data_IF_020074312822
#
_entry.id   IF_020074312822
#
_cell.length_a   1.000
_cell.length_b   1.000
_cell.length_c   1.000
_cell.angle_alpha   90.00
_cell.angle_beta   90.00
_cell.angle_gamma   90.00
#
_symmetry.space_group_name_H-M   'P 1'
#
loop_
_entity.id
_entity.type
_entity.pdbx_description
1 polymer ?
#
# COMPACT_ATOMS: atom_id res chain seq x y z
N UNK A 1 -4.62 -6.58 -19.28
CA UNK A 1 -4.24 -8.15 -18.84
C UNK A 1 -4.93 -8.17 -17.64
N UNK A 2 -5.31 -9.84 -17.71
CA UNK A 2 -5.81 -10.49 -16.05
C UNK A 2 -4.85 -10.76 -15.27
N UNK A 3 -4.47 -10.05 -14.57
CA UNK A 3 -3.61 -10.27 -13.28
C UNK A 3 -3.61 -11.83 -12.44
N UNK A 4 -2.82 -12.64 -12.37
CA UNK A 4 -3.38 -14.03 -11.88
C UNK A 4 -3.53 -13.34 -9.68
N UNK A 5 -5.00 -13.85 -9.30
CA UNK A 5 -4.94 -14.21 -7.85
C UNK A 5 -3.40 -14.01 -6.95
N UNK A 6 -2.47 -15.41 -7.24
CA UNK A 6 -1.73 -15.49 -6.42
C UNK A 6 -0.26 -14.17 -6.81
N UNK A 7 -0.29 -13.61 -8.24
CA UNK A 7 0.55 -12.40 -8.32
C UNK A 7 -0.11 -10.79 -7.44
N UNK A 8 -1.46 -10.91 -7.13
CA UNK A 8 -1.96 -9.88 -6.79
C UNK A 8 -1.76 -9.99 -4.86
N UNK A 9 -1.38 -11.53 -4.54
CA UNK A 9 -1.49 -11.23 -2.96
C UNK A 9 0.29 -11.47 -2.59
N UNK A 10 1.05 -11.25 -3.75
CA UNK A 10 2.63 -11.26 -3.49
C UNK A 10 2.76 -9.80 -3.65
N UNK A 11 2.34 -8.89 -4.66
CA UNK A 11 2.84 -7.59 -4.43
C UNK A 11 1.55 -7.27 -3.46
N UNK A 12 1.51 -7.13 -3.20
CA UNK A 12 0.35 -6.78 -1.38
C UNK A 12 1.46 -7.50 -0.28
N UNK A 13 1.79 -8.56 -0.25
CA UNK A 13 3.05 -8.69 0.59
C UNK A 13 4.17 -8.01 0.52
N UNK A 14 4.62 -7.85 -0.75
CA UNK A 14 5.82 -7.01 -0.94
C UNK A 14 5.77 -5.78 -0.73
N UNK A 15 4.62 -4.76 -1.20
CA UNK A 15 3.98 -3.63 -0.24
C UNK A 15 3.85 -3.55 1.28
N UNK A 16 2.95 -4.69 1.66
CA UNK A 16 3.14 -4.42 3.32
C UNK A 16 4.15 -4.52 3.86
N UNK A 17 5.19 -5.45 3.38
CA UNK A 17 6.44 -5.61 4.39
C UNK A 17 7.63 -3.66 3.97
N UNK A 18 7.62 -3.28 2.63
CA UNK A 18 8.11 -1.78 2.88
C UNK A 18 7.37 -0.81 3.47
N UNK A 19 6.02 -0.66 3.65
CA UNK A 19 4.69 -0.21 4.32
C UNK A 19 5.62 -0.22 6.15
N UNK A 20 5.76 -1.32 6.00
CA UNK A 20 6.24 -2.16 8.08
C UNK A 20 7.77 -1.25 7.88
N UNK A 21 8.60 -1.78 6.88
CA UNK A 21 10.09 -1.26 6.85
C UNK A 21 9.94 0.76 7.59
N UNK A 22 8.81 1.56 6.96
CA UNK A 22 8.59 2.63 7.17
C UNK A 22 7.89 3.51 8.40
N UNK A 23 6.99 2.09 8.96
CA UNK A 23 6.47 2.60 10.05
C UNK A 23 7.33 2.31 11.47
N UNK A 24 8.13 1.41 11.16
CA UNK A 24 9.39 1.00 12.09
C UNK A 24 10.43 2.69 12.32
N UNK A 25 11.08 2.99 10.96
CA UNK A 25 11.53 3.94 10.83
C UNK A 25 11.46 5.43 11.15
N UNK A 26 10.11 5.51 10.85
CA UNK A 26 9.19 7.14 11.07
C UNK A 26 8.43 7.01 12.35
N UNK A 27 8.24 5.83 13.11
CA UNK A 27 7.16 5.53 14.11
C UNK A 27 5.82 6.11 13.92
N UNK A 28 5.42 6.22 12.65
CA UNK A 28 4.31 6.66 11.94
C UNK A 28 3.74 5.47 11.06
N UNK A 29 2.14 5.19 11.69
CA UNK A 29 1.10 4.12 10.47
C UNK A 29 1.87 4.59 9.04
N UNK A 30 1.31 3.79 8.14
CA UNK A 30 1.73 3.86 6.94
C UNK A 30 0.07 4.19 6.38
N UNK A 31 -0.73 4.53 7.06
CA UNK A 31 -2.33 4.67 6.72
C UNK A 31 -2.29 6.32 6.77
N UNK A 32 -1.66 6.73 8.32
CA UNK A 32 -1.63 8.03 8.74
C UNK A 32 -0.78 8.53 7.89
N UNK A 33 0.41 8.32 7.67
CA UNK A 33 1.32 9.01 6.61
C UNK A 33 0.77 9.30 5.40
N UNK A 34 0.04 8.06 5.02
CA UNK A 34 -0.45 8.37 3.46
C UNK A 34 -1.43 9.71 3.46
N UNK A 35 -2.39 9.36 4.24
CA UNK A 35 -3.64 10.73 4.78
C UNK A 35 -2.78 11.78 4.65
N UNK A 36 -1.70 12.09 5.38
CA UNK A 36 -1.31 13.36 5.72
C UNK A 36 -0.54 13.45 4.22
N UNK A 37 0.42 12.59 3.23
CA UNK A 37 1.02 12.94 2.28
C UNK A 37 -0.28 13.45 1.29
N UNK A 38 -1.21 12.41 1.17
CA UNK A 38 -2.42 13.17 0.33
C UNK A 38 -3.11 14.78 0.56
N UNK A 39 -2.75 15.14 2.08
CA UNK A 39 -2.89 16.09 1.93
C UNK A 39 -2.43 17.34 1.88
N UNK A 40 -1.21 16.93 1.71
CA UNK A 40 -0.33 17.71 1.48
C UNK A 40 0.69 18.17 3.24
N UNK A 41 0.21 17.71 3.68
CA UNK A 41 1.16 17.90 5.26
C UNK A 41 1.88 17.35 5.98
N UNK A 42 2.86 16.41 4.55
CA UNK A 42 3.96 15.57 5.21
C UNK A 42 5.21 16.85 5.38
N UNK A 43 5.85 17.24 6.52
CA UNK A 43 7.09 17.64 6.24
C UNK A 43 7.99 16.89 5.58
N UNK A 44 8.89 17.97 4.76
CA UNK A 44 9.33 16.91 3.40
C UNK A 44 10.66 15.88 4.18
N UNK A 45 10.76 14.97 3.47
CA UNK A 45 11.42 13.68 3.92
C UNK A 45 11.77 13.04 2.41
N UNK A 46 13.38 12.51 2.50
CA UNK A 46 13.84 12.28 1.13
C UNK A 46 13.01 11.01 0.57
N UNK A 47 12.67 9.91 1.81
CA UNK A 47 11.96 8.85 1.27
C UNK A 47 10.29 8.94 0.98
N UNK A 48 9.55 9.96 1.13
CA UNK A 48 8.30 10.20 1.20
C UNK A 48 7.41 10.01 0.13
N UNK A 49 7.83 9.96 -1.15
CA UNK A 49 7.87 9.65 -2.53
C UNK A 49 7.90 8.21 -2.58
N UNK A 50 8.80 7.22 -1.88
CA UNK A 50 8.86 6.12 -2.17
C UNK A 50 7.93 5.35 -1.30
N UNK A 51 8.08 5.67 0.00
CA UNK A 51 6.68 5.25 0.79
C UNK A 51 5.50 5.28 0.64
N UNK A 52 4.94 6.64 -0.58
CA UNK A 52 3.51 6.82 -0.68
C UNK A 52 3.46 6.20 -1.88
N UNK A 53 4.62 5.44 -3.04
CA UNK A 53 4.47 4.58 -4.01
C UNK A 53 3.62 3.29 -2.97
N UNK A 54 4.48 2.79 -2.23
CA UNK A 54 4.22 1.44 -1.30
C UNK A 54 2.99 1.29 -0.54
N UNK A 55 2.40 2.72 -0.16
CA UNK A 55 1.31 2.69 0.36
C UNK A 55 -0.03 3.05 -1.00
N UNK A 56 0.32 3.03 -1.84
CA UNK A 56 -0.49 3.52 -3.18
C UNK A 56 -0.41 1.64 -3.50
N UNK A 57 0.23 1.28 -3.80
CA UNK A 57 0.63 -0.59 -4.38
C UNK A 57 -0.13 -1.38 -3.59
N UNK A 58 0.33 -0.84 -2.33
CA UNK A 58 -0.48 -1.98 -1.15
C UNK A 58 -1.94 -1.65 -1.46
N UNK A 59 -3.09 -0.49 -0.87
CA UNK A 59 -4.32 -0.55 -1.23
C UNK A 59 -4.69 -0.80 -2.76
N UNK A 60 -4.10 -0.53 -3.66
CA UNK A 60 -4.60 -1.11 -5.04
C UNK A 60 -4.51 -2.67 -5.00
N UNK A 61 -3.49 -3.57 -4.75
CA UNK A 61 -3.46 -5.03 -4.48
C UNK A 61 -4.84 -5.12 -3.92
N UNK A 62 -4.77 -4.31 -2.32
CA UNK A 62 -6.18 -5.21 -1.38
C UNK A 62 -7.13 -4.92 -2.14
N UNK A 63 -7.37 -3.92 -2.86
CA UNK A 63 -9.20 -3.16 -3.42
C UNK A 63 -8.51 -4.88 -4.64
N UNK A 64 -7.97 -4.88 -5.54
CA UNK A 64 -8.01 -5.57 -6.53
C UNK A 64 -8.46 -7.20 -5.69
N UNK A 65 -7.66 -7.04 -4.80
CA UNK A 65 -8.00 -9.09 -4.25
C UNK A 65 -9.68 -8.97 -3.49
N UNK A 66 -10.00 -7.66 -2.94
CA UNK A 66 -11.26 -7.21 -2.28
C UNK A 66 -12.18 -7.84 -3.26
N UNK A 67 -12.08 -7.37 -4.44
CA UNK A 67 -13.13 -7.49 -5.78
C UNK A 67 -13.34 -8.63 -6.18
N UNK A 68 -11.99 -9.67 -6.57
CA UNK A 68 -11.70 -10.79 -6.93
C UNK A 68 -12.40 -11.70 -6.14
N UNK A 69 -12.20 -11.80 -4.58
CA UNK A 69 -12.81 -12.09 -3.41
C UNK A 69 -14.37 -12.09 -3.75
N UNK A 70 -14.66 -11.26 -3.58
CA UNK A 70 -16.44 -10.50 -3.70
C UNK A 70 -16.94 -11.61 -5.13
N UNK A 71 -16.42 -11.02 -6.24
CA UNK A 71 -16.68 -11.97 -7.92
C UNK A 71 -16.95 -13.59 -7.60
N UNK A 72 -15.66 -14.15 -6.68
CA UNK A 72 -15.91 -15.94 -6.66
C UNK A 72 -16.87 -16.50 -5.80
N UNK A 73 -17.56 -15.40 -4.71
CA UNK A 73 -18.66 -15.82 -3.86
C UNK A 73 -20.15 -15.56 -4.42
N UNK A 74 -20.17 -15.58 -5.71
CA UNK A 74 -21.75 -15.17 -6.82
C UNK A 74 -21.35 -16.60 -7.82
#
# INVERSE_FOLDING_TARGET
MNRPVLQILTDLHAAERECERYEAEYQLLSEDFFRLYLAGQVADAPDLQMWAGFCKAHRRCLQEHMVRSAASSQ
#
